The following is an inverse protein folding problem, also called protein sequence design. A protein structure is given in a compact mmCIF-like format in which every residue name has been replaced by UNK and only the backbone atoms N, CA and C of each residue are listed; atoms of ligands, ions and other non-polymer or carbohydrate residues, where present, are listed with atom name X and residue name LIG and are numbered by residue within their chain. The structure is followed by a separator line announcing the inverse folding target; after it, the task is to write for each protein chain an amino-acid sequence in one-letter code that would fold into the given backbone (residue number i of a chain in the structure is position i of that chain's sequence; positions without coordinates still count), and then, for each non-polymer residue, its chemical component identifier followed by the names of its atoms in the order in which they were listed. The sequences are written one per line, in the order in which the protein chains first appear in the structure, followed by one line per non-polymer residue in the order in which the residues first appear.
data_IF_306568011881
#
_entry.id   IF_306568011881
#
_cell.length_a   1.000
_cell.length_b   1.000
_cell.length_c   1.000
_cell.angle_alpha   90.00
_cell.angle_beta   90.00
_cell.angle_gamma   90.00
#
_symmetry.space_group_name_H-M   'P 1'
#
loop_
_entity.id
_entity.type
_entity.pdbx_description
1 polymer ?
#
# COMPACT_ATOMS: atom_id res chain seq x y z
N UNK A 1 14.11 -2.49 -17.14
CA UNK A 1 12.60 -2.21 -16.56
C UNK A 1 12.02 -2.55 -15.07
N UNK A 2 11.93 -2.31 -14.07
CA UNK A 2 12.03 -2.55 -12.63
C UNK A 2 10.50 -3.25 -12.29
N UNK A 3 10.68 -4.61 -11.16
CA UNK A 3 9.59 -5.08 -11.60
C UNK A 3 8.96 -5.23 -10.30
N UNK A 4 7.57 -5.14 -10.26
CA UNK A 4 6.88 -5.04 -8.74
C UNK A 4 6.06 -6.31 -8.84
N UNK A 5 5.80 -7.08 -7.55
CA UNK A 5 4.81 -7.80 -7.23
C UNK A 5 3.95 -7.37 -6.48
N UNK A 6 2.17 -7.13 -6.71
CA UNK A 6 1.38 -6.23 -5.72
C UNK A 6 0.83 -7.41 -5.77
N UNK A 7 0.79 -7.57 -4.31
CA UNK A 7 -0.48 -8.43 -3.20
C UNK A 7 -1.27 -7.79 -2.49
N UNK A 8 -2.30 -7.27 -3.30
CA UNK A 8 -3.66 -6.63 -2.75
C UNK A 8 -4.86 -6.64 -3.21
N UNK A 9 -6.41 -6.73 -2.57
CA UNK A 9 -7.36 -6.65 -3.10
C UNK A 9 -7.41 -6.18 -4.74
N UNK A 10 -8.50 -6.90 -5.51
CA UNK A 10 -9.07 -6.17 -6.65
C UNK A 10 -10.52 -5.64 -6.91
N UNK A 11 -10.67 -4.53 -6.98
CA UNK A 11 -11.98 -4.26 -6.94
C UNK A 11 -12.72 -4.27 -8.55
N UNK A 12 -13.75 -5.03 -9.09
CA UNK A 12 -14.18 -5.05 -10.03
C UNK A 12 -14.78 -3.81 -10.58
N UNK A 13 -15.58 -2.45 -9.89
CA UNK A 13 -16.17 -1.69 -9.93
C UNK A 13 -15.58 -0.65 -9.06
N UNK A 14 -14.69 0.50 -9.10
CA UNK A 14 -14.06 1.10 -8.83
C UNK A 14 -12.33 1.75 -8.99
N UNK A 15 -11.77 2.51 -8.67
CA UNK A 15 -10.27 2.66 -9.41
C UNK A 15 -9.34 2.83 -7.76
N UNK A 16 -9.73 1.87 -6.91
CA UNK A 16 -8.67 1.68 -5.32
C UNK A 16 -8.25 0.32 -5.65
N UNK A 17 -7.14 0.12 -4.78
CA UNK A 17 -6.35 -0.86 -4.62
C UNK A 17 -5.86 -1.69 -5.33
N UNK A 18 -5.24 -2.54 -5.66
CA UNK A 18 -4.31 -3.27 -6.61
C UNK A 18 -4.44 -2.63 -7.90
N UNK A 19 -5.73 -2.02 -8.67
CA UNK A 19 -6.07 -1.30 -9.58
C UNK A 19 -5.69 -0.05 -9.89
N UNK A 20 -5.34 1.22 -8.97
CA UNK A 20 -5.03 2.22 -9.14
C UNK A 20 -3.82 1.82 -8.91
N UNK A 21 -3.09 1.34 -7.78
CA UNK A 21 -1.82 0.67 -7.84
C UNK A 21 -0.61 0.44 -8.92
N UNK A 22 -0.81 -0.52 -9.55
CA UNK A 22 -0.88 -0.60 -11.22
C UNK A 22 -1.08 0.46 -12.00
N UNK A 23 -1.96 1.05 -12.25
CA UNK A 23 -1.90 2.49 -13.20
C UNK A 23 -1.19 3.32 -12.74
N UNK A 24 -1.01 3.67 -11.46
CA UNK A 24 0.24 4.88 -11.41
C UNK A 24 1.75 3.77 -11.69
N UNK A 25 1.68 3.11 -11.26
CA UNK A 25 3.24 2.71 -11.42
C UNK A 25 3.82 2.16 -12.49
N UNK A 26 2.65 1.39 -13.91
CA UNK A 26 2.83 1.50 -14.77
C UNK A 26 2.93 2.33 -15.70
N UNK A 27 2.76 4.16 -15.25
CA UNK A 27 2.61 4.77 -15.44
C UNK A 27 4.28 5.74 -15.41
N UNK A 28 4.79 4.96 -14.84
CA UNK A 28 6.08 5.64 -14.23
C UNK A 28 7.23 4.38 -14.80
N UNK A 29 6.63 3.72 -15.86
CA UNK A 29 7.76 2.81 -16.95
C UNK A 29 8.36 1.49 -15.48
N UNK A 30 7.10 1.36 -14.58
CA UNK A 30 7.48 -0.15 -13.57
C UNK A 30 6.59 -1.49 -14.07
N UNK A 31 7.27 -2.32 -14.50
CA UNK A 31 6.45 -4.08 -14.76
C UNK A 31 6.00 -4.15 -13.49
N UNK A 32 4.42 -4.21 -13.74
CA UNK A 32 3.52 -4.99 -12.68
C UNK A 32 3.24 -6.03 -12.60
N UNK A 33 3.49 -6.88 -11.75
CA UNK A 33 2.57 -8.16 -11.38
C UNK A 33 1.86 -8.28 -10.44
N UNK A 34 0.62 -8.23 -11.22
CA UNK A 34 -0.52 -8.38 -10.12
C UNK A 34 -1.16 -9.43 -10.04
N UNK A 35 -1.03 -9.70 -8.56
CA UNK A 35 -1.61 -10.86 -7.48
C UNK A 35 -2.84 -10.45 -6.78
N UNK A 36 -4.44 -10.86 -7.06
CA UNK A 36 -5.19 -10.46 -6.44
C UNK A 36 -5.36 -11.56 -5.40
N UNK A 37 -5.19 -10.57 -4.03
CA UNK A 37 -5.32 -11.50 -2.57
C UNK A 37 -7.28 -11.27 -2.26
N UNK A 38 -7.88 -10.03 -3.04
CA UNK A 38 -9.54 -11.02 -3.21
C UNK A 38 -9.60 -10.29 -4.57
N UNK A 39 -11.32 -10.80 -4.81
CA UNK A 39 -11.74 -9.99 -6.00
C UNK A 39 -12.85 -9.49 -5.23
N UNK A 40 -13.03 -8.19 -5.62
CA UNK A 40 -14.09 -7.91 -4.75
C UNK A 40 -15.44 -7.09 -5.84
N UNK A 41 -16.63 -6.98 -6.17
CA UNK A 41 -17.49 -7.01 -7.06
C UNK A 41 -17.36 -5.12 -7.44
N UNK A 42 -17.61 -4.52 -6.02
CA UNK A 42 -17.15 -3.13 -5.41
C UNK A 42 -17.13 -2.67 -4.29
N UNK A 43 -16.40 -1.19 -4.29
CA UNK A 43 -16.18 -0.58 -3.27
C UNK A 43 -17.15 -1.06 -1.93
N UNK A 44 -16.75 -1.07 -0.90
CA UNK A 44 -17.81 -1.76 0.35
C UNK A 44 -19.03 -0.42 0.75
N UNK A 45 -18.25 0.87 0.50
CA UNK A 45 -18.94 1.90 0.56
C UNK A 45 -20.35 2.26 -0.38
N UNK A 46 -20.70 0.85 -1.30
CA UNK A 46 -21.46 0.99 -1.95
C UNK A 46 -22.25 0.45 -1.42
N UNK A 47 -22.39 -0.48 -0.25
CA UNK A 47 -23.22 -1.30 -0.08
C UNK A 47 -23.70 -2.83 -0.88
N UNK A 48 -23.64 -4.46 -0.28
CA UNK A 48 -23.70 -5.06 -1.21
C UNK A 48 -22.61 -5.37 -1.57
N UNK A 49 -21.74 -6.50 -1.54
CA UNK A 49 -20.93 -7.08 -2.37
C UNK A 49 -21.08 -8.52 -2.62
N UNK A 50 -20.07 -8.97 -3.54
CA UNK A 50 -19.91 -10.32 -4.07
C UNK A 50 -18.22 -10.21 -4.11
N UNK A 51 -17.64 -11.36 -3.62
CA UNK A 51 -16.06 -11.59 -2.63
C UNK A 51 -15.78 -12.63 -3.35
N UNK A 52 -14.81 -13.08 -3.83
CA UNK A 52 -13.92 -14.44 -4.34
C UNK A 52 -12.63 -14.20 -3.92
N UNK A 53 -12.39 -15.87 -2.81
CA UNK A 53 -11.49 -16.09 -2.37
C UNK A 53 -9.91 -16.57 -3.40
N UNK A 54 -9.07 -15.84 -3.58
CA UNK A 54 -7.97 -15.97 -4.35
C UNK A 54 -6.88 -17.34 -3.34
N UNK A 55 -7.18 -17.85 -2.35
CA UNK A 55 -5.66 -18.28 -2.39
C UNK A 55 -5.07 -19.77 -3.01
N UNK A 56 -6.02 -20.32 -3.69
CA UNK A 56 -5.35 -21.31 -4.94
C UNK A 56 -4.88 -20.83 -6.20
N UNK A 57 -5.58 -19.77 -6.25
CA UNK A 57 -4.77 -18.73 -7.64
C UNK A 57 -3.54 -18.12 -7.07
N UNK A 58 -3.77 -17.65 -5.91
CA UNK A 58 -2.23 -17.05 -5.38
C UNK A 58 -0.82 -18.49 -5.55
N UNK A 59 -1.43 -19.57 -4.77
CA UNK A 59 -0.86 -20.46 -4.81
C UNK A 59 0.13 -21.27 -6.13
N UNK A 60 -0.98 -21.45 -6.84
CA UNK A 60 -0.55 -21.56 -8.05
C UNK A 60 0.30 -20.65 -9.07
N UNK A 61 -0.23 -18.76 -8.80
CA UNK A 61 0.64 -18.49 -9.42
C UNK A 61 2.33 -18.11 -9.06
N UNK A 62 2.31 -17.94 -7.69
CA UNK A 62 3.14 -18.15 -7.22
C UNK A 62 4.49 -19.11 -7.30
N UNK A 63 3.91 -20.18 -7.21
CA UNK A 63 4.69 -21.77 -7.56
C UNK A 63 5.08 -21.74 -8.70
N UNK A 64 4.28 -21.18 -10.38
CA UNK A 64 4.44 -21.00 -11.19
C UNK A 64 5.01 -19.86 -11.84
N UNK A 65 5.77 -18.58 -11.03
CA UNK A 65 6.39 -17.65 -11.26
C UNK A 65 7.93 -17.77 -10.72
N UNK A 66 7.61 -18.69 -9.43
CA UNK A 66 9.07 -18.71 -9.38
C UNK A 66 9.78 -20.12 -9.62
N UNK A 67 9.12 -21.10 -10.48
CA UNK A 67 9.31 -22.22 -11.51
C UNK A 67 9.98 -21.53 -12.60
N UNK A 68 9.51 -20.39 -13.21
CA UNK A 68 9.83 -19.73 -14.26
C UNK A 68 10.93 -18.73 -14.23
N UNK A 69 11.74 -18.43 -13.04
CA UNK A 69 12.38 -17.67 -12.59
C UNK A 69 12.11 -16.06 -12.39
N UNK A 70 11.14 -15.66 -12.32
CA UNK A 70 10.95 -13.99 -12.18
C UNK A 70 11.16 -13.35 -10.93
N UNK A 71 11.52 -12.62 -10.59
CA UNK A 71 12.25 -11.88 -9.46
C UNK A 71 11.78 -10.14 -9.40
N UNK A 72 11.35 -10.23 -8.50
CA UNK A 72 11.40 -8.79 -8.10
C UNK A 72 11.96 -7.85 -7.32
N UNK A 73 11.76 -6.49 -7.46
CA UNK A 73 12.80 -5.45 -6.99
C UNK A 73 12.13 -4.83 -5.76
N UNK A 74 10.84 -5.04 -5.96
CA UNK A 74 10.07 -4.81 -4.86
C UNK A 74 8.56 -5.50 -4.57
N UNK A 75 8.17 -5.90 -3.19
CA UNK A 75 7.11 -7.24 -3.06
C UNK A 75 6.54 -5.96 -2.26
N UNK A 76 5.10 -5.54 -2.56
CA UNK A 76 4.10 -4.69 -1.55
C UNK A 76 3.32 -6.07 -1.33
N UNK A 77 2.61 -6.00 -0.15
CA UNK A 77 1.83 -6.17 0.64
C UNK A 77 0.73 -5.50 1.03
N UNK A 78 -0.40 -5.20 0.55
CA UNK A 78 -1.65 -4.57 1.38
C UNK A 78 -2.81 -5.59 1.72
N UNK A 79 -4.16 -5.37 1.24
CA UNK A 79 -4.94 -6.32 2.05
C UNK A 79 -4.63 -7.88 2.02
N UNK A 80 -5.08 -8.16 3.39
CA UNK A 80 -4.64 -9.72 3.06
C UNK A 80 -5.87 -10.30 3.38
N UNK A 81 -7.03 -11.48 3.07
CA UNK A 81 -8.51 -12.03 3.56
C UNK A 81 -8.17 -12.77 4.50
N UNK A 82 -7.03 -14.25 4.69
CA UNK A 82 -7.49 -14.99 5.55
C UNK A 82 -6.44 -15.11 6.55
N UNK A 83 -6.26 -16.30 7.26
CA UNK A 83 -4.55 -16.93 8.25
C UNK A 83 -3.93 -17.90 6.73
N UNK A 84 -4.59 -18.28 6.23
CA UNK A 84 -4.45 -19.82 4.75
C UNK A 84 -3.41 -18.49 4.13
N UNK A 85 -3.99 -17.32 3.37
CA UNK A 85 -3.62 -16.57 2.44
C UNK A 85 -1.73 -16.05 3.31
N UNK A 86 -2.18 -15.59 4.24
CA UNK A 86 -1.09 -15.29 5.18
C UNK A 86 -0.07 -16.18 5.67
N UNK A 87 -0.50 -17.50 5.48
CA UNK A 87 0.69 -18.42 5.29
C UNK A 87 1.51 -18.09 4.28
N UNK A 88 0.63 -18.96 3.04
CA UNK A 88 1.01 -18.51 1.43
C UNK A 88 2.07 -17.55 1.25
N UNK A 89 1.63 -16.63 1.80
CA UNK A 89 2.26 -15.07 1.63
C UNK A 89 3.86 -15.10 2.40
N UNK A 90 3.62 -15.62 3.84
CA UNK A 90 4.84 -15.54 4.26
C UNK A 90 5.84 -16.70 3.95
N UNK A 91 5.37 -18.01 3.83
CA UNK A 91 6.31 -19.13 2.95
C UNK A 91 6.88 -18.97 1.78
N UNK A 92 6.47 -18.00 0.97
CA UNK A 92 6.95 -17.65 -0.37
C UNK A 92 8.04 -16.24 -0.16
N UNK A 93 7.87 -15.42 1.14
CA UNK A 93 8.85 -14.51 1.11
C UNK A 93 9.93 -15.01 2.21
N UNK A 94 9.78 -16.13 3.21
CA UNK A 94 10.98 -16.95 3.54
C UNK A 94 11.94 -17.75 2.80
N UNK A 95 11.22 -18.18 1.52
CA UNK A 95 11.73 -19.16 0.65
C UNK A 95 12.82 -18.26 -0.37
N UNK A 96 12.35 -16.75 -0.24
CA UNK A 96 13.18 -16.10 -1.50
C UNK A 96 14.46 -16.26 -1.68
N UNK A 97 15.60 -16.69 -2.86
CA UNK A 97 16.85 -16.82 -2.85
C UNK A 97 17.31 -15.80 -3.32
N UNK A 98 16.93 -14.60 -3.99
CA UNK A 98 17.40 -13.05 -3.89
C UNK A 98 16.98 -11.97 -3.06
N UNK A 99 17.93 -10.63 -3.57
CA UNK A 99 17.70 -9.47 -2.54
C UNK A 99 16.03 -8.86 -3.29
N UNK A 100 15.40 -8.49 -2.56
CA UNK A 100 14.35 -7.71 -2.87
C UNK A 100 13.78 -6.73 -2.01
N UNK A 101 12.64 -5.26 -1.92
CA UNK A 101 12.39 -4.78 -0.94
C UNK A 101 11.19 -4.99 -0.81
N UNK A 102 10.97 -5.73 0.24
CA UNK A 102 9.58 -6.01 1.31
C UNK A 102 8.48 -4.59 1.94
N UNK A 103 7.31 -4.12 1.15
CA UNK A 103 6.84 -3.41 1.46
C UNK A 103 5.07 -3.52 1.98
N UNK A 104 5.21 -3.31 3.46
CA UNK A 104 3.60 -3.95 3.68
C UNK A 104 2.75 -2.90 4.66
N UNK A 105 1.74 -2.91 3.93
CA UNK A 105 0.66 -1.81 4.33
C UNK A 105 -0.24 -2.32 4.89
N UNK A 106 -0.84 -2.55 6.08
CA UNK A 106 -1.34 -3.46 6.97
C UNK A 106 -2.70 -2.65 6.70
N UNK A 107 -3.39 -2.54 5.86
CA UNK A 107 -4.77 -2.38 5.31
C UNK A 107 -6.08 -2.64 6.60
N UNK A 108 -6.35 -2.44 7.40
CA UNK A 108 -7.23 -2.76 8.83
C UNK A 108 -7.86 -1.49 9.24
N UNK A 109 -7.94 -0.53 9.10
CA UNK A 109 -8.93 0.33 9.75
C UNK A 109 -8.45 1.75 9.40
N UNK A 110 -9.28 2.74 9.69
CA UNK A 110 -8.88 4.10 10.04
C UNK A 110 -9.85 5.12 11.10
N UNK A 111 -9.49 5.96 11.26
CA UNK A 111 -10.01 6.78 12.36
C UNK A 111 -10.13 6.57 13.00
N UNK A 112 -9.34 5.56 13.80
CA UNK A 112 -9.69 5.00 15.71
C UNK A 112 -10.31 3.70 15.53
N UNK A 113 -10.88 3.03 14.23
CA UNK A 113 -11.63 1.59 14.09
C UNK A 113 -11.14 0.77 13.12
N UNK A 114 -11.17 -0.73 12.94
CA UNK A 114 -11.07 -1.16 12.08
C UNK A 114 -12.03 -1.29 10.94
N UNK A 115 -11.55 -1.69 9.96
CA UNK A 115 -13.20 -1.13 8.88
C UNK A 115 -14.09 -2.59 9.19
N UNK A 116 -15.39 -2.12 8.84
CA UNK A 116 -16.05 -3.47 8.92
C UNK A 116 -16.35 -4.83 8.08
N UNK A 117 -16.28 -5.76 9.47
CA UNK A 117 -16.17 -7.10 9.16
C UNK A 117 -14.89 -7.79 9.39
N UNK A 118 -13.83 -6.92 9.98
CA UNK A 118 -12.74 -7.31 10.46
C UNK A 118 -13.07 -7.40 11.79
N UNK A 119 -11.67 -8.10 12.25
CA UNK A 119 -11.36 -8.30 13.80
C UNK A 119 -9.88 -8.18 14.00
N UNK A 120 -9.80 -9.19 15.10
CA UNK A 120 -8.41 -8.76 15.93
C UNK A 120 -7.49 -10.02 15.65
N UNK A 121 -7.89 -10.73 14.80
CA UNK A 121 -7.40 -11.98 13.89
C UNK A 121 -6.64 -11.28 12.66
N UNK A 122 -7.40 -10.20 12.25
CA UNK A 122 -6.91 -9.21 11.54
C UNK A 122 -5.24 -8.83 11.45
N UNK A 123 -5.29 -8.38 12.92
CA UNK A 123 -3.90 -7.76 13.28
C UNK A 123 -2.97 -8.76 13.47
N UNK A 124 -3.49 -9.86 14.19
CA UNK A 124 -2.12 -10.81 14.38
C UNK A 124 -1.43 -11.22 12.73
N UNK A 125 -2.65 -11.23 12.13
CA UNK A 125 -2.05 -11.69 10.69
C UNK A 125 -0.93 -10.63 10.27
N UNK A 126 -1.35 -9.32 9.90
CA UNK A 126 -0.08 -8.46 9.98
C UNK A 126 1.01 -8.36 11.18
N UNK A 127 0.73 -8.54 12.23
CA UNK A 127 1.75 -8.48 12.98
C UNK A 127 2.82 -10.00 12.47
N UNK A 128 2.39 -10.85 12.24
CA UNK A 128 3.39 -11.66 11.42
C UNK A 128 3.90 -11.41 10.72
N UNK A 129 3.48 -10.72 9.53
CA UNK A 129 4.16 -10.37 8.24
C UNK A 129 5.60 -9.28 8.37
N UNK A 130 5.25 -8.51 9.78
CA UNK A 130 6.16 -7.33 10.21
C UNK A 130 7.63 -7.36 10.03
N UNK A 131 8.08 -8.91 10.60
CA UNK A 131 9.62 -9.30 10.75
C UNK A 131 9.92 -9.27 9.34
N UNK A 132 9.57 -9.54 8.41
CA UNK A 132 9.53 -10.19 6.95
C UNK A 132 9.69 -8.84 6.22
N UNK A 133 9.01 -7.43 6.69
CA UNK A 133 9.18 -6.22 6.06
C UNK A 133 9.83 -5.70 5.91
N UNK A 134 10.58 -4.72 5.06
CA UNK A 134 11.78 -3.81 5.02
C UNK A 134 11.43 -2.54 5.35
N UNK A 135 9.51 -2.34 5.00
CA UNK A 135 8.79 -1.02 5.13
C UNK A 135 7.45 -1.52 5.46
N UNK A 136 7.31 -0.61 6.57
CA UNK A 136 5.84 -0.55 7.41
C UNK A 136 4.88 0.44 7.08
N UNK A 137 4.00 0.76 6.58
CA UNK A 137 3.62 1.67 5.86
C UNK A 137 1.99 1.99 6.65
N UNK A 138 1.95 1.87 7.91
CA UNK A 138 0.33 2.26 8.65
C UNK A 138 0.09 3.41 8.66
N UNK A 139 -1.41 3.87 8.80
CA UNK A 139 -1.88 4.91 9.13
C UNK A 139 -1.74 5.26 10.83
N UNK A 140 -1.98 6.28 11.69
CA UNK A 140 -2.02 6.03 12.95
C UNK A 140 -2.96 5.14 13.64
N UNK A 141 -4.01 5.13 13.16
CA UNK A 141 -5.05 3.62 13.56
C UNK A 141 -4.11 2.30 13.63
N UNK A 142 -3.61 1.96 12.38
CA UNK A 142 -3.24 1.18 12.22
C UNK A 142 -1.94 0.69 13.06
N UNK A 143 -0.69 1.52 12.96
CA UNK A 143 0.18 1.88 13.90
C UNK A 143 -0.34 1.42 15.45
N UNK A 144 -1.51 2.01 15.87
CA UNK A 144 -1.65 1.67 17.04
C UNK A 144 -2.46 0.43 17.04
N UNK A 145 -3.09 -0.11 16.49
CA UNK A 145 -3.48 -1.71 16.41
C UNK A 145 -2.21 -2.49 16.58
N UNK A 146 -1.40 -2.16 15.83
CA UNK A 146 -0.25 -3.34 15.71
C UNK A 146 0.67 -2.86 16.93
N UNK A 147 0.77 -1.86 17.81
CA UNK A 147 1.40 -1.27 19.07
C UNK A 147 2.87 -1.48 18.19
N UNK A 148 2.92 -1.13 17.42
CA UNK A 148 4.57 -1.01 17.10
C UNK A 148 5.57 -0.14 17.77
N UNK A 149 6.37 -0.90 17.32
CA UNK A 149 7.90 -0.35 18.69
C UNK A 149 8.46 0.34 17.43
N UNK A 150 9.39 1.53 17.75
CA UNK A 150 9.53 2.52 16.64
C UNK A 150 11.52 2.24 16.84
N UNK A 151 11.74 1.70 18.17
CA UNK A 151 13.12 1.30 18.32
C UNK A 151 13.43 -0.27 17.66
N UNK A 152 12.42 -0.79 17.52
CA UNK A 152 12.79 -2.18 16.70
C UNK A 152 13.01 -1.92 15.72
N UNK A 153 12.44 -0.69 14.37
CA UNK A 153 12.93 -0.73 13.21
C UNK A 153 13.68 -0.18 12.71
N UNK A 154 14.84 0.89 14.14
CA UNK A 154 15.70 1.41 14.24
C UNK A 154 16.80 0.02 14.09
N UNK A 155 16.44 -0.71 15.07
CA UNK A 155 17.70 -1.62 15.11
C UNK A 155 17.68 -2.59 14.57
N UNK A 156 16.73 -2.94 13.81
CA UNK A 156 16.67 -3.80 12.72
C UNK A 156 17.38 -3.42 10.87
N UNK A 157 17.16 -2.28 11.13
CA UNK A 157 17.58 -1.04 9.80
C UNK A 157 16.44 -1.13 9.36
N UNK A 158 15.21 -1.38 9.62
CA UNK A 158 14.63 -1.30 9.00
C UNK A 158 13.73 0.42 9.03
N UNK A 159 12.31 0.42 7.75
CA UNK A 159 11.24 1.90 8.15
C UNK A 159 9.90 1.75 8.26
N UNK A 160 9.95 2.23 9.64
CA UNK A 160 8.36 2.70 10.07
C UNK A 160 7.75 4.33 9.17
N UNK A 161 6.65 4.03 7.84
CA UNK A 161 6.03 5.47 7.33
C UNK A 161 4.66 5.46 8.04
N UNK A 162 4.29 6.28 9.20
CA UNK A 162 2.90 6.54 9.59
C UNK A 162 2.52 8.00 9.35
N UNK A 163 1.57 7.41 8.03
CA UNK A 163 1.21 8.10 7.45
C UNK A 163 -0.31 8.83 8.18
N UNK A 164 -0.88 9.79 7.46
CA UNK A 164 -2.61 10.14 8.10
C UNK A 164 -2.32 10.82 9.72
N UNK A 165 -0.62 11.24 9.66
CA UNK A 165 -0.29 11.55 11.15
C UNK A 165 -0.91 13.30 11.67
N UNK A 166 -0.42 13.19 12.39
CA UNK A 166 -0.42 14.76 13.33
C UNK A 166 0.55 15.31 14.11
N UNK A 167 1.68 16.67 14.36
CA UNK A 167 2.28 16.50 14.99
C UNK A 167 2.16 18.17 14.91
N UNK A 168 2.34 18.93 16.39
CA UNK A 168 1.19 20.08 16.85
C UNK A 168 0.13 20.70 15.78
N UNK A 169 -1.05 20.00 15.80
CA UNK A 169 -2.07 20.25 14.43
C UNK A 169 -1.54 19.88 13.11
N UNK A 170 -0.59 20.39 12.68
CA UNK A 170 -0.11 19.95 11.27
C UNK A 170 -0.26 18.56 10.42
N UNK A 171 -0.98 18.50 9.66
CA UNK A 171 -1.09 16.66 8.89
C UNK A 171 0.79 16.32 8.56
N UNK A 172 0.98 15.59 8.30
CA UNK A 172 1.88 14.85 8.46
C UNK A 172 2.17 13.29 8.46
N UNK A 173 3.41 13.28 7.59
CA UNK A 173 3.69 11.17 7.36
C UNK A 173 4.86 11.85 8.41
N UNK A 174 5.33 10.72 9.00
CA UNK A 174 6.04 10.03 9.95
C UNK A 174 7.42 9.48 9.63
N UNK A 175 8.05 9.35 9.96
CA UNK A 175 9.48 8.32 9.43
C UNK A 175 10.00 8.13 10.27
N UNK A 176 10.29 6.34 10.68
CA UNK A 176 11.05 6.14 11.94
C UNK A 176 12.27 5.41 11.42
N UNK A 177 13.20 4.92 11.73
CA UNK A 177 13.94 4.07 11.18
C UNK A 177 15.63 4.36 11.37
N UNK A 178 16.08 4.08 10.09
CA UNK A 178 17.59 4.22 9.63
C UNK A 178 17.29 5.49 10.04
N UNK A 179 16.35 6.56 9.46
CA UNK A 179 16.60 8.07 9.30
C UNK A 179 15.29 7.95 10.14
N UNK A 180 14.83 9.48 10.55
CA UNK A 180 13.74 10.29 11.61
C UNK A 180 13.43 11.33 10.58
N UNK A 181 12.16 11.49 10.24
CA UNK A 181 11.72 12.71 9.38
C UNK A 181 10.26 12.83 9.81
N UNK A 182 9.65 14.12 9.49
CA UNK A 182 8.71 14.57 9.55
C UNK A 182 8.31 15.43 8.63
N UNK A 183 7.18 14.60 7.36
CA UNK A 183 6.92 15.56 6.32
C UNK A 183 5.47 15.51 6.35
N UNK A 184 6.20 17.42 6.57
CA UNK A 184 4.33 18.49 6.64
C UNK A 184 3.67 18.48 5.18
N UNK A 185 2.79 18.17 5.04
CA UNK A 185 1.80 18.69 3.59
C UNK A 185 0.33 19.23 3.96
N UNK A 186 -0.23 20.15 3.55
CA UNK A 186 -1.31 20.63 3.15
C UNK A 186 -2.44 19.93 3.06
N UNK A 187 -3.07 19.22 3.86
CA UNK A 187 -3.79 18.03 3.83
C UNK A 187 -5.66 18.31 3.59
N UNK A 188 -6.00 18.23 2.42
CA UNK A 188 -6.76 18.58 1.33
C UNK A 188 -8.55 17.71 2.55
N UNK A 189 -9.29 18.59 2.00
CA UNK A 189 -10.56 18.25 3.13
C UNK A 189 -11.80 17.49 1.81
N UNK A 190 -10.67 17.22 1.02
CA UNK A 190 -11.40 16.51 -0.39
C UNK A 190 -11.41 14.67 0.26
N UNK A 191 -12.35 13.98 0.76
CA UNK A 191 -12.84 12.58 0.99
C UNK A 191 -12.99 11.76 0.12
N UNK A 192 -12.21 10.89 0.03
CA UNK A 192 -12.08 9.76 -1.55
C UNK A 192 -11.34 8.93 -1.36
N UNK A 193 -12.07 7.58 -1.61
CA UNK A 193 -11.69 6.37 -1.84
C UNK A 193 -10.27 5.94 -2.70
N UNK A 194 -9.09 4.96 -1.87
CA UNK A 194 -7.98 4.81 -2.50
C UNK A 194 -6.94 5.99 -2.45
N UNK A 195 -7.11 6.72 -1.04
CA UNK A 195 -6.33 7.98 -1.00
C UNK A 195 -4.41 7.06 -0.36
N UNK A 196 -4.40 5.80 0.27
CA UNK A 196 -3.70 5.06 0.86
C UNK A 196 -3.01 4.24 -0.71
N UNK A 197 -4.21 3.37 -1.49
CA UNK A 197 -3.16 3.21 -2.47
C UNK A 197 -2.71 3.65 -3.73
N UNK A 198 -3.07 5.04 -3.97
CA UNK A 198 -1.74 6.17 -4.38
C UNK A 198 -1.04 6.32 -3.98
N UNK A 199 -0.72 6.67 -2.57
CA UNK A 199 0.47 6.80 -1.57
C UNK A 199 1.31 5.87 -2.30
N UNK A 200 0.98 4.42 -1.78
CA UNK A 200 1.51 3.30 -1.89
C UNK A 200 2.47 3.38 -3.62
N UNK A 201 1.63 3.39 -4.37
CA UNK A 201 1.67 3.47 -5.95
C UNK A 201 3.05 4.84 -6.38
N UNK A 202 2.48 5.40 -6.12
CA UNK A 202 3.29 6.83 -6.11
C UNK A 202 4.87 6.69 -4.90
N UNK A 203 5.03 6.35 -4.08
CA UNK A 203 6.08 5.71 -3.08
C UNK A 203 7.23 4.93 -3.93
N UNK A 204 6.26 3.68 -3.86
CA UNK A 204 7.13 2.92 -4.48
C UNK A 204 7.77 3.12 -5.84
N UNK A 205 7.25 3.87 -6.89
CA UNK A 205 7.51 4.27 -8.28
C UNK A 205 8.96 5.10 -8.05
N UNK A 206 8.38 6.02 -6.85
CA UNK A 206 9.80 7.08 -6.42
C UNK A 206 10.96 6.25 -6.11
N UNK A 207 10.41 5.60 -4.79
CA UNK A 207 12.03 4.40 -4.35
C UNK A 207 12.53 3.34 -5.55
N UNK A 208 11.90 2.95 -6.86
CA UNK A 208 12.50 2.66 -8.08
C UNK A 208 13.50 3.58 -8.81
N UNK A 209 12.87 4.92 -8.71
CA UNK A 209 13.68 5.90 -8.96
C UNK A 209 14.89 6.13 -8.41
N UNK A 210 15.08 5.44 -7.58
CA UNK A 210 16.80 6.24 -6.43
C UNK A 210 16.22 6.57 -5.51
N UNK A 211 14.93 7.39 -5.35
CA UNK A 211 14.70 8.61 -4.38
C UNK A 211 14.91 7.81 -3.13
N UNK A 212 15.53 8.96 -1.90
CA UNK A 212 15.88 8.30 -0.92
C UNK A 212 14.01 8.37 -0.22
N UNK A 213 13.84 8.16 1.37
CA UNK A 213 12.68 7.38 1.88
C UNK A 213 11.54 9.40 2.17
N UNK A 214 12.90 10.30 2.63
CA UNK A 214 12.39 11.25 2.94
C UNK A 214 11.80 12.16 1.51
N UNK A 215 12.63 12.19 0.46
CA UNK A 215 12.68 12.79 -0.77
C UNK A 215 11.13 11.88 -1.78
N UNK A 216 11.50 10.81 -1.92
CA UNK A 216 10.27 9.62 -2.15
C UNK A 216 9.00 10.34 -1.55
N UNK A 217 8.60 10.64 -0.47
CA UNK A 217 7.47 11.12 0.50
C UNK A 217 7.17 12.18 0.17
N UNK A 218 7.98 13.24 0.53
CA UNK A 218 7.51 14.80 0.01
C UNK A 218 7.32 14.88 -1.73
N UNK A 219 7.89 14.00 -2.40
CA UNK A 219 7.01 14.26 -3.64
C UNK A 219 5.56 13.33 -4.07
N UNK A 220 5.53 12.26 -3.35
CA UNK A 220 4.11 11.81 -3.46
C UNK A 220 2.92 12.40 -2.62
N UNK A 221 3.69 12.81 -1.18
CA UNK A 221 2.41 14.17 -0.93
C UNK A 221 1.94 15.48 -1.71
N UNK A 222 2.87 15.49 -2.68
CA UNK A 222 3.03 16.64 -3.79
C UNK A 222 2.06 16.55 -4.65
N UNK A 223 2.24 15.36 -5.02
CA UNK A 223 1.56 14.88 -6.29
C UNK A 223 0.35 14.42 -5.95
N UNK A 224 0.04 13.78 -5.11
CA UNK A 224 -1.64 13.44 -4.25
C UNK A 224 -1.89 14.81 -4.51
N UNK A 225 -1.40 16.06 -3.29
CA UNK A 225 -1.89 16.87 -3.52
C UNK A 225 -2.92 17.77 -4.55
N UNK A 226 -1.68 17.43 -5.80
CA UNK A 226 -2.27 18.03 -7.04
C UNK A 226 -3.47 17.03 -7.69
N UNK A 227 -3.01 15.83 -7.81
CA UNK A 227 -4.47 14.94 -8.41
C UNK A 227 -5.51 15.19 -7.84
N UNK A 228 -5.61 14.97 -6.19
CA UNK A 228 -6.82 15.53 -5.58
C UNK A 228 -7.71 16.84 -6.02
N UNK A 229 -6.82 17.96 -6.16
CA UNK A 229 -7.18 19.24 -6.26
C UNK A 229 -8.41 18.86 -7.82
N UNK A 230 -7.11 18.26 -8.60
CA UNK A 230 -7.37 17.93 -10.03
C UNK A 230 -8.77 17.62 -10.36
N UNK A 231 -8.68 16.31 -9.34
CA UNK A 231 -10.03 15.34 -9.42
C UNK A 231 -11.54 16.21 -8.52
N UNK A 232 -11.20 16.73 -7.72
CA UNK A 232 -12.43 17.49 -7.26
C UNK A 232 -12.46 18.28 -8.14
N UNK A 233 -11.63 19.38 -8.66
CA UNK A 233 -12.27 20.08 -9.60
C UNK A 233 -13.18 19.87 -10.67
N UNK A 234 -13.00 18.30 -11.46
CA UNK A 234 -13.43 18.13 -12.12
C UNK A 234 -14.69 17.63 -12.36
N UNK A 235 -14.93 17.07 -11.19
CA UNK A 235 -15.71 15.93 -10.77
C UNK A 235 -15.85 15.96 -8.87
N UNK A 236 -16.72 17.41 -8.41
CA UNK A 236 -16.93 17.48 -7.21
C UNK A 236 -17.37 16.70 -6.47
N UNK A 237 -17.24 16.07 -5.03
CA UNK A 237 -18.10 14.59 -4.47
C UNK A 237 -17.70 13.41 -4.80
N UNK A 238 -17.19 13.27 -5.87
CA UNK A 238 -16.15 11.90 -6.49
C UNK A 238 -15.58 11.04 -5.67
N UNK A 239 -16.37 9.78 -5.52
CA UNK A 239 -16.33 8.88 -3.78
C UNK A 239 -14.50 8.42 -3.96
N UNK A 240 -14.29 9.02 -5.86
CA UNK A 240 -12.72 7.63 -6.23
C UNK A 240 -12.03 8.81 -7.04
N UNK A 241 -10.99 8.79 -7.29
CA UNK A 241 -10.12 9.55 -8.01
C UNK A 241 -9.97 8.73 -9.37
N UNK A 242 -10.29 9.16 -10.39
CA UNK A 242 -9.66 8.82 -11.90
C UNK A 242 -8.66 8.92 -11.78
N UNK A 243 -7.68 7.96 -11.28
CA UNK A 243 -5.95 8.36 -12.02
C UNK A 243 -5.63 8.03 -13.14
N UNK A 244 -6.48 7.32 -14.13
CA UNK A 244 -6.00 7.13 -15.40
C UNK A 244 -5.77 9.07 -16.12
N UNK A 245 -6.49 10.07 -15.84
CA UNK A 245 -6.90 11.44 -16.57
C UNK A 245 -5.48 12.00 -15.84
N UNK A 246 -5.27 11.66 -14.44
CA UNK A 246 -4.66 12.47 -14.06
C UNK A 246 -3.06 12.14 -13.58
N UNK A 247 -2.36 10.66 -14.29
CA UNK A 247 -1.45 10.79 -14.84
C UNK A 247 0.02 11.60 -15.23
N UNK A 248 -0.82 12.28 -16.04
CA UNK A 248 0.31 13.49 -16.36
C UNK A 248 0.69 14.49 -15.29
N UNK A 249 -0.04 14.53 -14.27
CA UNK A 249 0.76 15.64 -13.15
C UNK A 249 1.21 14.82 -12.27
N UNK A 250 1.88 13.40 -12.32
CA UNK A 250 3.04 12.79 -11.60
C UNK A 250 4.28 13.38 -12.56
N UNK A 251 5.11 13.84 -11.95
CA UNK A 251 6.44 14.28 -12.78
C UNK A 251 7.50 13.66 -11.88
N UNK A 252 7.54 12.57 -12.65
CA UNK A 252 9.19 12.08 -13.13
C UNK A 252 10.06 12.41 -12.80
#
# INVERSE_FOLDING_TARGET
MKNVLILNDFVSKGKIAARLMASVLAYMDVEVFLLPTAMIANNFSLGGNAFLNTNSYIKDCLDNWTRLGFKFDTIFIGYIDDLDQRNLIRDFLENLDYETTIILDPIMGDDGSLYPGLDDGKIENYKSLIDLADIVIPNETEAKFLNLDRNSFRENNKELIVTSSKEKDLDCVKIYGKNEAIIYFDKQEIKVGGSGDLFDGLFIGYKLKNYDTEAAIDKTCQDIIKILRANDKDNPGASEVNIEKYLTLIKG
#
